data_IF_449638255822
#
_entry.id   IF_449638255822
#
_cell.length_a   1.000
_cell.length_b   1.000
_cell.length_c   1.000
_cell.angle_alpha   90.00
_cell.angle_beta   90.00
_cell.angle_gamma   90.00
#
_symmetry.space_group_name_H-M   'P 1'
#
loop_
_entity.id
_entity.type
_entity.pdbx_description
1 polymer ?
#
# COMPACT_ATOMS: atom_id res chain seq x y z
N UNK A 1 -16.48 -34.10 7.43
CA UNK A 1 -15.50 -34.43 7.18
C UNK A 1 -14.33 -33.16 6.92
N UNK A 2 -13.88 -33.57 7.92
CA UNK A 2 -12.05 -33.34 8.11
C UNK A 2 -10.96 -33.67 6.90
N UNK A 3 -11.36 -32.25 5.99
CA UNK A 3 -9.96 -32.17 5.42
C UNK A 3 -8.27 -32.18 6.45
N UNK A 4 -7.84 -33.17 6.64
CA UNK A 4 -6.49 -32.79 7.13
C UNK A 4 -5.88 -32.18 6.58
N UNK A 5 -5.04 -31.45 7.33
CA UNK A 5 -3.76 -31.06 7.34
C UNK A 5 -2.55 -31.43 6.12
N UNK A 6 -2.90 -31.09 5.02
CA UNK A 6 -2.05 -30.82 3.85
C UNK A 6 -0.90 -29.88 4.51
N UNK A 7 0.56 -29.80 5.07
CA UNK A 7 1.58 -29.10 4.88
C UNK A 7 1.98 -28.84 3.60
N UNK A 8 1.59 -27.49 2.81
CA UNK A 8 2.41 -27.13 1.55
C UNK A 8 3.43 -27.51 1.24
N UNK A 9 4.05 -28.03 1.22
CA UNK A 9 5.59 -28.03 0.72
C UNK A 9 6.43 -27.14 0.10
N UNK A 10 5.82 -26.20 -0.44
CA UNK A 10 6.38 -25.08 -0.56
C UNK A 10 5.82 -23.86 0.11
N UNK A 11 5.39 -23.93 1.35
CA UNK A 11 5.62 -22.78 1.94
C UNK A 11 6.17 -22.82 2.77
N UNK A 12 6.47 -21.58 3.07
CA UNK A 12 7.52 -21.23 4.26
C UNK A 12 6.33 -21.36 5.38
N UNK A 13 7.04 -21.86 6.82
CA UNK A 13 6.36 -22.23 8.35
C UNK A 13 5.79 -20.83 8.83
N UNK A 14 6.41 -20.02 8.84
CA UNK A 14 5.74 -18.86 9.54
C UNK A 14 4.54 -18.43 8.15
N UNK A 15 4.73 -18.29 6.70
CA UNK A 15 3.69 -17.89 6.26
C UNK A 15 2.28 -19.03 6.20
N UNK A 16 2.87 -20.70 6.47
CA UNK A 16 2.00 -21.57 6.77
C UNK A 16 0.83 -20.98 7.86
N UNK A 17 1.76 -21.01 9.35
CA UNK A 17 1.47 -20.49 9.92
C UNK A 17 0.44 -19.09 10.41
N UNK A 18 0.59 -17.74 9.55
CA UNK A 18 -0.22 -17.15 9.59
C UNK A 18 -1.93 -17.53 8.76
N UNK A 19 -1.46 -18.07 7.78
CA UNK A 19 -2.74 -18.45 6.64
C UNK A 19 -3.52 -19.15 7.83
N UNK A 20 -2.86 -20.44 8.76
CA UNK A 20 -3.86 -20.73 9.13
C UNK A 20 -4.61 -20.30 10.72
N UNK A 21 -3.80 -19.71 11.48
CA UNK A 21 -4.58 -18.35 11.81
C UNK A 21 -5.99 -17.84 11.41
N UNK A 22 -5.37 -16.95 10.34
CA UNK A 22 -6.54 -16.47 9.53
C UNK A 22 -7.99 -17.37 8.80
N UNK A 23 -7.48 -18.65 8.94
CA UNK A 23 -8.64 -19.23 8.50
C UNK A 23 -9.38 -19.73 9.68
N UNK A 24 -8.81 -20.49 10.38
CA UNK A 24 -9.33 -20.56 12.49
C UNK A 24 -9.91 -19.45 12.41
N UNK A 25 -9.84 -18.23 12.58
CA UNK A 25 -10.71 -17.48 12.85
C UNK A 25 -12.38 -17.22 12.25
N UNK A 26 -12.65 -18.07 10.98
CA UNK A 26 -13.78 -18.63 10.43
C UNK A 26 -14.35 -16.86 9.44
N UNK A 27 -15.21 -17.02 9.67
CA UNK A 27 -16.19 -16.05 8.61
C UNK A 27 -16.23 -16.49 7.15
N UNK A 28 -16.66 -15.47 6.43
CA UNK A 28 -17.35 -15.77 5.13
C UNK A 28 -16.41 -15.03 4.12
N UNK A 29 -16.20 -15.29 3.15
CA UNK A 29 -14.84 -15.41 1.97
C UNK A 29 -15.14 -13.58 1.84
N UNK A 30 -14.27 -13.01 1.51
CA UNK A 30 -13.74 -11.66 1.38
C UNK A 30 -14.69 -10.91 0.29
N UNK A 31 -14.72 -11.74 -1.18
CA UNK A 31 -15.95 -11.22 -2.02
C UNK A 31 -17.35 -11.50 -1.59
N UNK A 32 -18.13 -12.06 -0.49
CA UNK A 32 -19.26 -12.33 -0.15
C UNK A 32 -19.65 -10.96 1.28
N UNK A 33 -18.71 -10.54 1.58
CA UNK A 33 -18.81 -9.85 3.20
C UNK A 33 -18.98 -8.42 2.11
N UNK A 34 -19.06 -7.75 1.21
CA UNK A 34 -18.95 -6.64 0.61
C UNK A 34 -17.83 -5.63 0.56
N UNK A 35 -17.75 -4.70 0.01
CA UNK A 35 -15.68 -3.67 0.03
C UNK A 35 -16.01 -3.15 1.32
N UNK A 36 -16.53 -2.39 2.18
CA UNK A 36 -16.30 -1.94 3.25
C UNK A 36 -15.95 -2.87 4.55
N UNK A 37 -16.50 -3.75 4.57
CA UNK A 37 -16.03 -4.81 5.51
C UNK A 37 -15.08 -6.01 5.01
N UNK A 38 -14.92 -6.19 3.62
CA UNK A 38 -13.28 -6.72 3.47
C UNK A 38 -11.86 -5.65 3.63
N UNK A 39 -12.81 -4.25 3.09
CA UNK A 39 -11.34 -3.04 3.26
C UNK A 39 -10.45 -3.41 4.80
N UNK A 40 -12.02 -3.29 5.69
CA UNK A 40 -11.86 -3.40 7.23
C UNK A 40 -11.01 -4.64 7.41
N UNK A 41 -11.59 -5.86 6.81
CA UNK A 41 -10.66 -7.23 7.57
C UNK A 41 -8.85 -6.87 7.01
N UNK A 42 -8.76 -6.22 6.18
CA UNK A 42 -7.15 -5.78 5.68
C UNK A 42 -6.67 -5.07 7.09
N UNK A 43 -7.27 -4.23 6.87
CA UNK A 43 -7.09 -3.03 8.12
C UNK A 43 -6.85 -3.47 9.33
N UNK A 44 -7.68 -4.13 9.79
CA UNK A 44 -7.87 -4.85 11.10
C UNK A 44 -6.64 -6.10 10.88
N UNK A 45 -6.35 -6.53 10.30
CA UNK A 45 -4.81 -7.52 10.10
C UNK A 45 -3.64 -6.79 9.73
N UNK A 46 -3.45 -5.58 9.41
CA UNK A 46 -2.68 -4.92 9.28
C UNK A 46 -2.46 -3.82 10.49
N UNK A 47 -3.19 -3.98 11.35
CA UNK A 47 -3.07 -2.76 12.87
C UNK A 47 -2.46 -3.51 13.79
N UNK A 48 -1.44 -3.85 13.34
CA UNK A 48 -0.31 -4.60 14.65
C UNK A 48 0.19 -3.94 15.13
N UNK A 49 0.67 -3.83 16.55
CA UNK A 49 1.38 -3.28 17.25
C UNK A 49 3.59 -3.22 16.34
N UNK A 50 3.83 -3.42 15.82
CA UNK A 50 5.19 -3.65 15.36
C UNK A 50 6.09 -2.31 15.25
N UNK A 51 7.67 -2.47 15.59
CA UNK A 51 8.06 -1.36 15.39
C UNK A 51 8.23 -0.63 14.11
N UNK A 52 8.11 0.50 13.69
CA UNK A 52 8.28 0.93 12.27
C UNK A 52 9.80 1.91 11.99
N UNK A 53 10.24 1.81 11.47
CA UNK A 53 10.93 3.04 10.68
C UNK A 53 10.66 4.14 10.96
N UNK A 54 11.69 5.33 11.30
CA UNK A 54 11.19 6.46 11.80
C UNK A 54 11.33 7.09 10.25
N UNK A 55 10.51 7.78 9.80
CA UNK A 55 10.50 8.61 8.92
C UNK A 55 10.15 9.94 8.64
N UNK A 56 10.05 10.99 8.08
CA UNK A 56 9.15 11.67 7.46
C UNK A 56 8.42 11.79 6.81
N UNK A 57 7.26 12.10 6.67
CA UNK A 57 5.92 11.66 5.83
C UNK A 57 5.04 13.05 5.38
N UNK A 58 4.62 13.17 4.44
CA UNK A 58 4.56 14.08 3.66
C UNK A 58 3.01 13.63 2.67
N UNK A 59 1.82 14.23 2.64
CA UNK A 59 0.86 13.90 1.74
C UNK A 59 0.82 15.57 1.01
N UNK A 60 0.72 15.23 -0.47
CA UNK A 60 0.48 16.02 -1.20
C UNK A 60 -0.34 16.05 -2.37
N UNK A 61 -0.98 17.34 -2.97
CA UNK A 61 -1.84 17.14 -4.36
C UNK A 61 -1.30 17.88 -5.17
N UNK A 62 -1.39 16.78 -5.98
CA UNK A 62 -0.89 17.62 -7.11
C UNK A 62 -2.25 18.16 -8.31
N UNK A 63 -1.95 18.80 -8.84
CA UNK A 63 -3.09 19.36 -9.37
C UNK A 63 -3.40 18.76 -10.42
N UNK A 64 -4.24 18.17 -10.97
CA UNK A 64 -5.18 17.34 -12.42
C UNK A 64 -5.57 18.46 -13.31
N UNK A 65 -4.91 18.32 -14.78
CA UNK A 65 -5.70 18.96 -16.00
C UNK A 65 -7.49 19.36 -15.57
N UNK A 66 -7.85 18.07 -15.29
CA UNK A 66 -9.24 18.28 -15.50
C UNK A 66 -9.98 19.23 -14.14
N UNK A 67 -9.25 19.33 -13.39
CA UNK A 67 -9.67 20.52 -12.16
C UNK A 67 -9.36 19.56 -10.64
N UNK A 68 -9.42 18.34 -10.32
CA UNK A 68 -9.18 17.39 -9.39
C UNK A 68 -7.55 17.22 -9.38
N UNK A 69 -7.04 16.94 -8.06
CA UNK A 69 -5.96 16.41 -7.65
C UNK A 69 -5.09 14.93 -7.62
N UNK A 70 -4.43 14.37 -8.06
CA UNK A 70 -3.60 13.70 -7.62
C UNK A 70 -2.91 13.26 -6.56
N UNK A 71 -3.53 12.56 -5.16
CA UNK A 71 -2.86 12.63 -3.98
C UNK A 71 -1.71 11.13 -4.00
N UNK A 72 -0.50 11.78 -3.61
CA UNK A 72 0.38 11.19 -2.98
C UNK A 72 0.77 11.31 -1.50
N UNK A 73 1.51 9.87 -1.13
CA UNK A 73 2.12 10.06 -0.03
C UNK A 73 3.54 9.98 -0.04
N UNK A 74 4.86 11.19 0.34
CA UNK A 74 5.82 11.24 0.25
C UNK A 74 6.45 10.55 1.40
N UNK A 75 7.58 9.62 1.56
CA UNK A 75 8.27 8.67 3.03
C UNK A 75 9.33 9.33 2.40
N UNK A 76 10.01 9.87 3.45
CA UNK A 76 11.62 10.09 3.19
C UNK A 76 12.00 9.66 4.70
N UNK A 77 13.08 8.85 4.42
CA UNK A 77 13.95 8.83 5.86
C UNK A 77 14.69 10.00 6.77
N UNK A 78 14.31 10.09 8.14
CA UNK A 78 14.63 10.90 8.92
C UNK A 78 15.57 11.86 8.57
N UNK A 79 17.31 10.84 8.75
CA UNK A 79 18.21 11.24 8.41
C UNK A 79 18.74 11.50 6.97
N UNK A 80 18.21 11.84 6.15
CA UNK A 80 18.08 11.59 4.68
C UNK A 80 19.59 12.57 4.24
N UNK A 81 20.32 12.50 3.49
CA UNK A 81 20.91 13.31 2.49
C UNK A 81 20.50 13.95 1.59
N UNK A 82 20.48 15.23 0.98
CA UNK A 82 20.20 16.29 -0.07
C UNK A 82 19.48 15.72 -0.90
N UNK A 83 19.94 14.15 -1.86
CA UNK A 83 19.42 13.35 -2.94
C UNK A 83 18.64 11.89 -2.63
N UNK A 84 17.44 11.56 -2.75
CA UNK A 84 17.82 10.33 -2.67
C UNK A 84 16.96 9.86 -3.92
N UNK A 85 17.10 8.68 -4.26
CA UNK A 85 16.93 7.36 -5.44
C UNK A 85 15.33 7.81 -5.02
N UNK A 86 14.23 7.68 -5.92
CA UNK A 86 12.72 7.01 -5.61
C UNK A 86 12.06 6.09 -6.09
N UNK A 87 11.61 5.74 -5.22
CA UNK A 87 10.39 4.67 -5.68
C UNK A 87 9.48 5.26 -5.77
N UNK A 88 8.71 4.77 -7.30
CA UNK A 88 7.28 4.92 -6.91
C UNK A 88 6.72 3.83 -6.85
N UNK A 89 5.87 3.74 -5.77
CA UNK A 89 5.44 2.18 -5.09
C UNK A 89 3.75 2.43 -5.64
N UNK A 90 3.00 1.32 -6.22
CA UNK A 90 2.12 1.08 -6.43
C UNK A 90 1.47 0.24 -6.13
N UNK A 91 0.35 0.37 -4.24
CA UNK A 91 0.07 -0.67 -3.81
C UNK A 91 -0.88 -1.93 -4.54
N UNK A 92 -1.21 -3.02 -4.11
CA UNK A 92 -1.65 -3.61 -4.86
C UNK A 92 -3.32 -4.17 -3.70
N UNK A 93 -3.74 -5.05 -4.15
CA UNK A 93 -5.42 -5.37 -3.38
C UNK A 93 -6.77 -5.38 -4.53
N UNK A 94 -5.82 -5.77 -5.90
CA UNK A 94 -6.95 -6.27 -6.65
C UNK A 94 -8.05 -4.62 -7.17
N UNK A 95 -7.56 -3.62 -6.69
CA UNK A 95 -7.71 -1.85 -7.50
C UNK A 95 -9.12 -1.73 -6.16
N UNK A 96 -9.35 -2.47 -4.97
CA UNK A 96 -10.69 -2.48 -3.95
C UNK A 96 -10.02 -2.38 -2.63
N UNK A 97 -9.41 -3.01 -2.40
CA UNK A 97 -8.56 -3.19 -0.79
C UNK A 97 -6.97 -2.79 -0.98
N UNK A 98 -6.53 -2.13 0.01
CA UNK A 98 -5.66 -1.47 0.63
C UNK A 98 -5.36 -0.06 0.90
N UNK A 99 -4.29 0.75 1.45
CA UNK A 99 -4.38 2.21 1.21
C UNK A 99 -2.91 2.85 1.79
N UNK A 100 -2.97 4.08 2.08
CA UNK A 100 -1.67 4.24 2.90
C UNK A 100 -1.24 3.78 4.55
N UNK A 101 -2.58 3.16 4.85
CA UNK A 101 -2.20 2.88 6.52
C UNK A 101 -2.02 1.47 6.41
N UNK A 102 -2.73 0.45 6.03
CA UNK A 102 -2.43 -0.91 5.37
C UNK A 102 -0.86 -1.05 4.87
N UNK A 103 -0.65 -0.04 3.87
CA UNK A 103 1.06 -0.35 3.24
C UNK A 103 2.16 0.53 4.20
N UNK A 104 2.05 0.98 5.38
CA UNK A 104 2.37 1.82 6.18
C UNK A 104 3.89 1.37 6.69
N UNK A 105 4.01 0.14 7.65
CA UNK A 105 4.95 -0.42 7.67
C UNK A 105 6.15 -0.51 6.23
N UNK A 106 5.47 -1.26 5.43
CA UNK A 106 6.40 -1.90 4.45
C UNK A 106 6.84 -0.66 3.55
N UNK A 107 6.48 0.70 3.42
CA UNK A 107 6.84 1.70 2.85
C UNK A 107 7.84 2.18 3.59
N UNK A 108 7.43 2.63 4.54
CA UNK A 108 8.82 2.70 5.74
C UNK A 108 10.03 1.78 5.72
N UNK A 109 10.10 0.79 5.49
CA UNK A 109 10.82 -0.16 5.35
C UNK A 109 11.76 -0.20 4.43
N UNK A 110 10.64 0.17 3.18
CA UNK A 110 11.84 0.40 1.71
C UNK A 110 12.11 1.82 1.86
N UNK A 111 11.48 2.86 2.40
CA UNK A 111 12.40 4.10 2.37
C UNK A 111 13.59 3.74 3.09
N UNK A 112 13.67 3.23 4.32
CA UNK A 112 14.43 3.37 5.48
C UNK A 112 16.29 2.18 4.92
N UNK A 113 15.46 1.05 4.53
CA UNK A 113 16.03 0.29 3.99
C UNK A 113 16.92 0.34 2.73
N UNK A 114 15.91 1.29 1.57
CA UNK A 114 17.32 1.45 0.37
C UNK A 114 17.64 3.12 0.09
N UNK A 115 17.62 3.68 1.71
CA UNK A 115 17.66 5.29 1.81
C UNK A 115 17.19 5.72 0.34
N UNK A 116 15.85 5.88 0.32
CA UNK A 116 15.36 6.46 -0.96
C UNK A 116 13.98 6.80 -0.57
N UNK A 117 13.47 8.22 -1.39
CA UNK A 117 11.65 8.57 -0.97
C UNK A 117 11.25 7.34 -1.86
N UNK A 118 9.99 7.05 -0.88
CA UNK A 118 9.53 6.79 -1.42
C UNK A 118 8.20 7.30 -1.88
N UNK A 119 7.40 7.27 -3.05
CA UNK A 119 6.09 8.21 -3.37
C UNK A 119 4.83 7.08 -3.54
N UNK A 120 4.00 7.06 -2.93
CA UNK A 120 3.09 6.52 -2.77
C UNK A 120 1.62 6.96 -3.25
N UNK A 121 1.00 6.44 -4.66
CA UNK A 121 -0.09 7.03 -5.23
C UNK A 121 -0.98 6.98 -4.31
N UNK A 122 -1.78 7.98 -3.59
CA UNK A 122 -3.07 7.57 -3.05
C UNK A 122 -4.68 7.47 -4.13
N UNK A 123 -4.66 6.35 -4.76
CA UNK A 123 -5.48 5.96 -5.66
C UNK A 123 -6.83 5.81 -5.12
N UNK A 124 -8.37 6.31 -5.20
CA UNK A 124 -9.73 5.80 -5.31
C UNK A 124 -9.82 4.35 -4.99
N UNK A 125 -10.25 3.66 -4.72
CA UNK A 125 -10.47 2.17 -4.99
C UNK A 125 -11.55 2.20 -6.13
N UNK A 126 -12.06 0.85 -6.32
CA UNK A 126 -12.99 0.84 -6.72
C UNK A 126 -14.01 0.19 -5.70
N UNK A 127 -15.41 0.31 -6.23
CA UNK A 127 -16.27 0.67 -7.08
C UNK A 127 -16.89 2.64 -6.92
N UNK A 128 -15.55 3.20 -6.32
CA UNK A 128 -15.85 4.34 -6.04
C UNK A 128 -15.08 4.99 -7.15
N UNK A 129 -13.99 5.19 -7.67
CA UNK A 129 -12.90 4.99 -9.03
C UNK A 129 -13.42 3.83 -9.96
N UNK A 130 -13.20 3.82 -11.12
CA UNK A 130 -13.44 3.09 -12.32
C UNK A 130 -12.72 3.19 -13.37
N UNK A 131 -11.96 1.77 -13.91
CA UNK A 131 -11.33 1.88 -15.09
C UNK A 131 -11.58 3.01 -15.67
N UNK A 132 -10.38 3.83 -16.49
CA UNK A 132 -8.89 3.61 -16.54
C UNK A 132 -8.83 4.85 -14.86
N UNK A 133 -9.89 5.50 -14.60
CA UNK A 133 -9.73 7.06 -13.24
C UNK A 133 -8.21 6.42 -12.83
N UNK A 134 -8.46 5.40 -11.99
CA UNK A 134 -7.00 5.05 -11.20
C UNK A 134 -5.72 5.24 -11.54
N UNK A 135 -5.67 4.06 -12.73
CA UNK A 135 -4.32 4.35 -13.82
C UNK A 135 -4.29 5.86 -14.14
N UNK A 136 -4.77 6.67 -14.75
CA UNK A 136 -4.72 8.14 -15.39
C UNK A 136 -3.95 9.05 -14.31
N UNK A 137 -4.55 8.68 -12.93
CA UNK A 137 -4.43 9.44 -11.74
C UNK A 137 -3.23 9.20 -11.15
N UNK A 138 -2.87 7.56 -11.54
CA UNK A 138 -1.25 7.30 -10.96
C UNK A 138 -0.24 7.87 -12.25
N UNK A 139 -0.52 7.79 -13.71
CA UNK A 139 0.53 8.25 -14.77
C UNK A 139 0.43 9.62 -14.57
N UNK A 140 -0.67 10.47 -13.95
CA UNK A 140 0.15 12.27 -13.88
C UNK A 140 0.80 12.25 -12.82
N UNK A 141 0.59 11.35 -11.66
CA UNK A 141 1.54 11.39 -10.31
C UNK A 141 2.80 11.26 -10.96
N UNK A 142 3.11 10.14 -11.30
CA UNK A 142 4.12 9.40 -11.87
C UNK A 142 4.93 10.60 -12.58
N UNK A 143 4.17 11.10 -13.33
CA UNK A 143 4.67 12.20 -14.70
C UNK A 143 5.34 13.27 -13.95
N UNK A 144 4.19 13.86 -12.89
CA UNK A 144 4.86 15.29 -12.38
C UNK A 144 5.77 14.51 -11.66
N UNK A 145 6.21 13.57 -10.95
CA UNK A 145 7.28 13.58 -9.86
C UNK A 145 8.54 13.47 -10.74
N UNK A 146 8.44 12.70 -11.49
CA UNK A 146 9.90 12.65 -12.81
C UNK A 146 10.12 13.91 -13.66
N UNK A 147 9.33 14.48 -13.85
CA UNK A 147 9.58 16.20 -14.33
C UNK A 147 10.37 17.24 -13.22
N UNK A 148 9.22 16.72 -11.80
CA UNK A 148 10.12 17.83 -10.39
C UNK A 148 10.79 17.18 -9.45
N UNK A 149 11.73 15.91 -10.02
CA UNK A 149 11.86 15.45 -9.16
C UNK A 149 12.80 15.97 -8.20
N UNK A 150 13.41 17.20 -8.59
CA UNK A 150 14.45 17.93 -7.55
C UNK A 150 13.59 18.57 -6.63
N UNK A 151 12.09 18.56 -6.26
CA UNK A 151 11.11 19.40 -5.72
C UNK A 151 11.11 18.12 -4.48
N UNK A 152 11.52 16.78 -4.61
CA UNK A 152 10.82 15.54 -4.08
C UNK A 152 12.29 15.24 -3.08
N UNK A 153 13.32 15.37 -3.14
CA UNK A 153 14.57 14.97 -2.93
C UNK A 153 15.36 15.93 -1.76
#
# INVERSE_FOLDING_TARGET
MSRANSQNPNLDVQVEAFIRSLTAKGGRPLHEIGYDAARKVLRDVQDICVEKGIVDIKDIDIPLENGGAARIRLICPEDAGIRLPVIFYIHGGGWVMGDENTHDRLIRELAVGANAAVVFPVYEPAPEARYPEQLNMMFTALEHIARHSREYN
#
